data_IF_455988148085
#
_entry.id   IF_455988148085
#
_cell.length_a   1.000
_cell.length_b   1.000
_cell.length_c   1.000
_cell.angle_alpha   90.00
_cell.angle_beta   90.00
_cell.angle_gamma   90.00
#
_symmetry.space_group_name_H-M   'P 1'
#
loop_
_entity.id
_entity.type
_entity.pdbx_description
1 polymer ?
#
# COMPACT_ATOMS: atom_id res chain seq x y z
N UNK A 1 -9.03 4.03 34.06
CA UNK A 1 -9.07 5.47 33.58
C UNK A 1 -9.20 5.67 32.52
N UNK A 2 -10.19 6.10 31.52
CA UNK A 2 -10.08 6.24 30.13
C UNK A 2 -9.71 7.68 30.23
N UNK A 3 -8.91 8.56 29.67
CA UNK A 3 -8.58 10.06 29.44
C UNK A 3 -9.44 10.08 28.81
N UNK A 4 -10.65 11.01 29.40
CA UNK A 4 -11.99 11.95 28.36
C UNK A 4 -11.37 12.85 27.75
N UNK A 5 -11.43 12.84 26.39
CA UNK A 5 -11.13 13.93 25.74
C UNK A 5 -12.59 14.74 25.42
N UNK A 6 -12.14 15.72 25.74
CA UNK A 6 -12.93 16.90 25.38
C UNK A 6 -12.72 17.74 24.60
N UNK A 7 -13.89 18.65 23.49
CA UNK A 7 -13.34 19.47 22.37
C UNK A 7 -14.22 20.64 22.47
N UNK A 8 -13.43 21.55 22.39
CA UNK A 8 -14.04 23.10 22.37
C UNK A 8 -14.15 23.92 20.95
N UNK A 9 -15.17 24.53 20.27
CA UNK A 9 -15.50 25.92 19.64
C UNK A 9 -15.00 26.85 19.90
N UNK A 10 -13.99 27.51 19.21
CA UNK A 10 -13.48 28.84 19.64
C UNK A 10 -14.17 29.99 18.84
N UNK A 11 -14.60 30.84 19.14
CA UNK A 11 -14.97 31.96 18.33
C UNK A 11 -14.56 33.23 19.17
N UNK A 12 -13.96 33.60 18.50
CA UNK A 12 -12.52 34.60 19.22
C UNK A 12 -12.19 34.52 19.91
N UNK A 13 -12.03 35.11 21.28
CA UNK A 13 -11.57 35.17 22.67
C UNK A 13 -12.31 33.88 23.46
N UNK A 14 -13.94 33.44 23.18
CA UNK A 14 -14.22 32.53 24.00
C UNK A 14 -13.97 31.24 23.32
N UNK A 15 -14.11 30.31 24.36
CA UNK A 15 -14.38 28.45 24.17
C UNK A 15 -15.36 28.13 24.84
N UNK A 16 -16.12 27.45 23.74
CA UNK A 16 -17.56 26.52 23.95
C UNK A 16 -17.28 25.06 24.13
N UNK A 17 -17.10 24.41 25.06
CA UNK A 17 -17.16 22.74 24.94
C UNK A 17 -18.63 22.09 23.67
N UNK A 18 -18.10 21.70 23.20
CA UNK A 18 -18.51 20.52 22.82
C UNK A 18 -19.62 19.77 23.25
N UNK A 19 -21.05 19.30 23.02
CA UNK A 19 -21.51 18.38 23.74
C UNK A 19 -21.56 16.85 23.06
N UNK A 20 -20.67 15.58 24.06
CA UNK A 20 -21.19 14.29 23.46
C UNK A 20 -22.40 14.28 23.03
N UNK A 21 -22.47 13.30 22.13
CA UNK A 21 -24.01 13.11 21.39
C UNK A 21 -23.63 11.07 21.07
N UNK A 22 -25.13 10.34 21.06
CA UNK A 22 -24.39 9.17 20.81
C UNK A 22 -24.83 9.23 19.16
N UNK A 23 -24.31 8.30 18.56
CA UNK A 23 -24.46 8.52 17.36
C UNK A 23 -25.59 8.01 16.95
N UNK A 24 -26.64 8.31 15.83
CA UNK A 24 -27.80 8.30 15.33
C UNK A 24 -28.19 6.88 15.46
N UNK A 25 -27.12 6.21 14.46
CA UNK A 25 -27.39 4.63 13.91
C UNK A 25 -25.78 4.25 13.40
N UNK A 26 -26.30 2.73 13.47
CA UNK A 26 -24.86 1.88 12.97
C UNK A 26 -24.96 2.30 11.60
N UNK A 27 -25.88 2.47 10.82
CA UNK A 27 -25.98 2.80 9.51
C UNK A 27 -25.43 4.05 8.67
N UNK A 28 -25.88 5.11 9.83
CA UNK A 28 -24.80 6.55 9.65
C UNK A 28 -23.78 6.55 9.97
N UNK A 29 -23.07 5.24 10.86
CA UNK A 29 -21.89 5.34 11.24
C UNK A 29 -20.92 4.41 9.94
N UNK A 30 -21.76 3.23 9.12
CA UNK A 30 -20.99 3.25 8.19
C UNK A 30 -20.91 3.78 7.05
N UNK A 31 -22.21 4.92 6.50
CA UNK A 31 -21.91 5.76 5.07
C UNK A 31 -21.29 6.87 5.55
N UNK A 32 -20.69 7.05 6.76
CA UNK A 32 -19.76 8.06 6.86
C UNK A 32 -18.22 7.55 6.57
N UNK A 33 -18.33 6.10 7.34
CA UNK A 33 -16.92 5.39 7.15
C UNK A 33 -17.13 4.68 5.11
N UNK A 34 -18.25 4.64 4.72
CA UNK A 34 -18.06 4.18 3.06
C UNK A 34 -17.30 5.42 2.11
N UNK A 35 -18.22 6.43 2.82
CA UNK A 35 -17.74 7.63 2.35
C UNK A 35 -16.49 8.08 2.29
N UNK A 36 -15.32 7.96 3.80
CA UNK A 36 -14.32 8.50 4.00
C UNK A 36 -13.98 7.95 5.01
N UNK A 37 -13.57 6.25 4.50
CA UNK A 37 -12.50 5.30 4.98
C UNK A 37 -11.54 6.20 6.09
N UNK A 38 -10.62 6.71 5.52
CA UNK A 38 -9.58 7.24 5.97
C UNK A 38 -9.95 8.34 7.63
N UNK A 39 -11.20 9.13 7.62
CA UNK A 39 -11.76 9.73 8.50
C UNK A 39 -11.18 9.22 9.85
N UNK A 40 -11.85 7.82 9.91
CA UNK A 40 -11.98 6.87 11.28
C UNK A 40 -10.66 5.94 10.79
N UNK A 41 -9.96 5.06 10.59
CA UNK A 41 -9.06 4.07 9.88
C UNK A 41 -7.33 4.35 9.45
N UNK A 42 -7.90 6.23 9.26
CA UNK A 42 -6.37 6.61 8.90
C UNK A 42 -5.39 5.85 7.82
N UNK A 43 -6.57 5.10 7.21
CA UNK A 43 -5.89 4.58 5.75
C UNK A 43 -6.36 4.70 4.83
N UNK A 44 -5.74 5.06 3.71
CA UNK A 44 -6.46 5.52 2.32
C UNK A 44 -7.36 4.28 1.91
N UNK A 45 -8.52 3.38 1.80
CA UNK A 45 -9.14 2.57 1.15
C UNK A 45 -10.23 2.84 0.09
N UNK A 46 -10.41 2.02 -0.93
CA UNK A 46 -11.56 1.62 -1.83
C UNK A 46 -12.40 0.45 -1.28
N UNK A 47 -13.60 1.16 -1.03
CA UNK A 47 -14.21 0.35 -0.76
C UNK A 47 -15.14 0.06 -1.71
N UNK A 48 -15.25 -2.06 -1.29
CA UNK A 48 -15.22 -2.78 -2.67
C UNK A 48 -16.97 -3.40 -1.99
N UNK A 49 -16.93 -3.15 -0.32
CA UNK A 49 -18.30 -4.54 -0.39
C UNK A 49 -19.24 -3.35 0.81
N UNK A 50 -20.01 -3.90 1.03
CA UNK A 50 -20.67 -3.20 1.82
C UNK A 50 -21.64 -3.91 2.71
N UNK A 51 -21.88 -4.66 3.60
CA UNK A 51 -22.81 -5.83 4.44
C UNK A 51 -22.52 -7.03 3.51
N UNK A 52 -21.31 -7.30 3.52
CA UNK A 52 -20.95 -8.95 2.45
C UNK A 52 -21.46 -9.99 3.42
N UNK A 53 -22.07 -10.74 2.97
CA UNK A 53 -22.75 -12.31 3.44
C UNK A 53 -21.12 -12.88 2.77
N UNK A 54 -20.64 -13.58 4.27
CA UNK A 54 -19.93 -14.67 4.02
C UNK A 54 -20.26 -16.02 4.02
N UNK A 55 -19.70 -16.78 3.06
CA UNK A 55 -20.20 -18.23 2.85
C UNK A 55 -20.85 -19.31 4.41
N UNK A 56 -20.04 -19.00 5.19
CA UNK A 56 -20.70 -19.51 6.35
C UNK A 56 -22.09 -18.80 7.09
N UNK A 57 -22.45 -17.32 6.32
CA UNK A 57 -23.72 -16.63 6.70
C UNK A 57 -23.49 -15.99 7.88
N UNK A 58 -22.13 -15.55 8.05
CA UNK A 58 -21.71 -13.68 8.92
C UNK A 58 -21.98 -13.18 7.41
N UNK A 59 -21.86 -11.47 7.95
CA UNK A 59 -22.47 -10.63 7.35
C UNK A 59 -20.92 -9.22 7.83
N UNK A 60 -20.17 -9.18 7.23
CA UNK A 60 -18.64 -7.98 6.72
C UNK A 60 -19.97 -6.49 6.80
N UNK A 61 -19.62 -5.62 7.80
CA UNK A 61 -19.85 -4.24 8.00
C UNK A 61 -19.46 -3.70 6.30
N UNK A 62 -17.90 -3.43 6.47
CA UNK A 62 -17.33 -2.75 5.24
C UNK A 62 -16.29 -3.60 4.96
N UNK A 63 -16.37 -3.56 4.03
CA UNK A 63 -14.87 -4.39 2.94
C UNK A 63 -13.84 -3.79 2.33
N UNK A 64 -12.88 -3.26 2.61
CA UNK A 64 -12.06 -2.35 1.51
C UNK A 64 -10.78 -2.77 1.38
N UNK A 65 -9.92 -2.00 0.21
CA UNK A 65 -8.57 -2.49 -0.08
C UNK A 65 -7.66 -1.10 0.19
N UNK A 66 -6.55 -1.71 0.57
CA UNK A 66 -5.58 -0.82 0.32
C UNK A 66 -4.58 -0.10 -0.75
N UNK A 67 -3.78 0.56 -0.54
CA UNK A 67 -2.86 0.20 -2.16
C UNK A 67 -1.77 -0.46 -2.20
N UNK A 68 -1.54 -1.42 -1.31
CA UNK A 68 -0.77 -2.68 -1.46
C UNK A 68 -1.90 -3.88 -1.92
N UNK A 69 -3.58 -3.84 -1.98
CA UNK A 69 -3.94 -4.65 -2.67
C UNK A 69 -4.94 -5.76 -1.19
N UNK A 70 -3.87 -4.81 0.36
CA UNK A 70 -4.12 -6.00 1.70
C UNK A 70 -5.91 -5.92 1.26
N UNK A 71 -6.66 -6.88 2.20
CA UNK A 71 -7.82 -6.84 2.47
C UNK A 71 -8.30 -6.13 3.82
N UNK A 72 -8.99 -4.97 4.07
CA UNK A 72 -9.82 -4.48 4.95
C UNK A 72 -10.72 -5.12 5.42
N UNK A 73 -10.96 -5.18 6.98
CA UNK A 73 -12.20 -6.01 6.83
C UNK A 73 -12.47 -4.82 8.45
N UNK A 74 -13.89 -3.95 8.12
CA UNK A 74 -14.52 -3.12 9.10
C UNK A 74 -15.64 -3.65 9.60
N UNK A 75 -15.52 -3.88 11.00
CA UNK A 75 -16.90 -4.11 12.20
C UNK A 75 -16.81 -2.87 12.80
N UNK A 76 -18.35 -2.39 12.30
CA UNK A 76 -18.96 -1.20 12.94
C UNK A 76 -20.11 -1.33 14.17
N UNK A 77 -19.83 -0.72 15.28
CA UNK A 77 -20.78 -0.59 16.24
C UNK A 77 -20.98 0.66 17.44
N UNK A 78 -22.16 1.09 16.93
CA UNK A 78 -22.38 2.59 17.31
C UNK A 78 -22.13 2.71 18.78
N UNK A 79 -22.45 1.14 19.64
CA UNK A 79 -22.18 1.66 21.35
C UNK A 79 -21.28 1.05 21.40
N UNK A 80 -21.16 0.86 22.94
CA UNK A 80 -19.97 -0.08 23.67
C UNK A 80 -20.33 -1.70 22.88
N UNK A 81 -19.35 -2.21 22.61
CA UNK A 81 -19.47 -3.53 22.23
C UNK A 81 -18.97 -4.68 23.30
N UNK A 82 -19.79 -5.58 22.61
CA UNK A 82 -19.25 -7.12 23.36
C UNK A 82 -18.36 -7.63 23.16
N UNK A 83 -17.63 -8.67 24.15
CA UNK A 83 -16.65 -9.98 23.31
C UNK A 83 -16.78 -10.70 21.92
N UNK A 84 -17.72 -10.69 21.24
CA UNK A 84 -18.46 -11.41 20.34
C UNK A 84 -18.00 -10.90 19.39
N UNK A 85 -17.44 -9.73 19.09
CA UNK A 85 -17.16 -8.34 18.02
C UNK A 85 -16.02 -9.00 17.87
N UNK A 86 -14.85 -9.10 18.58
CA UNK A 86 -13.45 -9.80 18.62
C UNK A 86 -13.56 -11.19 17.93
N UNK A 87 -14.48 -11.96 18.30
CA UNK A 87 -14.56 -13.61 17.90
C UNK A 87 -15.15 -13.10 16.01
N UNK A 88 -16.15 -12.90 16.32
CA UNK A 88 -17.12 -12.63 14.63
C UNK A 88 -15.78 -11.79 13.54
N UNK A 89 -14.87 -11.06 14.18
CA UNK A 89 -14.31 -10.34 13.15
C UNK A 89 -12.73 -11.21 12.96
N UNK A 90 -12.65 -11.77 13.65
CA UNK A 90 -11.48 -13.19 13.34
C UNK A 90 -12.35 -14.37 12.79
N UNK A 91 -13.42 -14.39 13.01
CA UNK A 91 -14.26 -15.66 11.70
C UNK A 91 -14.59 -15.19 10.78
N UNK A 92 -14.32 -14.24 9.97
CA UNK A 92 -14.09 -13.53 8.87
C UNK A 92 -12.82 -13.67 8.10
N UNK A 93 -12.15 -13.76 9.05
CA UNK A 93 -10.60 -14.26 8.46
C UNK A 93 -10.12 -15.21 8.21
N UNK A 94 -11.28 -16.04 8.52
CA UNK A 94 -11.04 -17.67 7.93
C UNK A 94 -11.49 -17.60 6.31
N UNK A 95 -13.02 -16.53 5.88
CA UNK A 95 -13.66 -16.61 4.90
C UNK A 95 -12.66 -16.02 4.06
N UNK A 96 -11.83 -14.56 4.10
CA UNK A 96 -11.13 -13.44 3.60
C UNK A 96 -10.15 -14.00 2.79
N UNK A 97 -9.40 -14.95 3.61
CA UNK A 97 -8.42 -15.47 3.11
C UNK A 97 -8.43 -16.52 2.01
N UNK A 98 -9.70 -16.62 1.70
CA UNK A 98 -9.78 -17.92 0.42
C UNK A 98 -10.16 -16.80 -0.77
N UNK A 99 -10.40 -15.49 -0.41
CA UNK A 99 -10.78 -14.25 -1.79
C UNK A 99 -9.93 -14.51 -2.33
N UNK A 100 -9.90 -14.79 -3.81
CA UNK A 100 -8.76 -14.35 -5.01
C UNK A 100 -9.72 -12.61 -5.98
N UNK A 101 -8.46 -12.35 -6.52
CA UNK A 101 -8.96 -10.85 -7.52
C UNK A 101 -10.27 -11.44 -8.18
N UNK A 102 -10.66 -12.38 -8.45
CA UNK A 102 -12.57 -12.56 -9.25
C UNK A 102 -13.37 -12.96 -8.35
N UNK A 103 -13.25 -13.30 -7.14
CA UNK A 103 -14.33 -12.98 -6.44
C UNK A 103 -14.31 -12.15 -5.30
N UNK A 104 -13.18 -10.94 -5.44
CA UNK A 104 -13.20 -9.23 -4.76
C UNK A 104 -13.75 -8.96 -5.67
N UNK A 105 -13.69 -8.99 -7.01
CA UNK A 105 -14.30 -8.03 -8.25
C UNK A 105 -15.75 -8.21 -8.29
N UNK A 106 -16.55 -9.58 -7.84
CA UNK A 106 -17.56 -10.38 -8.28
C UNK A 106 -18.03 -9.28 -6.66
N UNK A 107 -17.51 -9.18 -5.35
CA UNK A 107 -18.25 -8.17 -4.26
C UNK A 107 -18.20 -6.94 -4.39
N UNK A 108 -17.12 -6.01 -5.47
CA UNK A 108 -17.16 -5.05 -6.42
C UNK A 108 -18.75 -4.60 -7.26
N UNK A 109 -18.83 -5.34 -7.89
CA UNK A 109 -19.57 -5.47 -8.80
C UNK A 109 -21.29 -5.72 -8.02
N UNK A 110 -21.17 -6.67 -6.71
CA UNK A 110 -22.61 -6.31 -6.47
C UNK A 110 -22.56 -5.00 -5.45
N UNK A 111 -21.60 -4.47 -5.28
CA UNK A 111 -21.96 -3.35 -4.24
C UNK A 111 -21.78 -2.08 -5.53
N UNK A 112 -20.85 -1.98 -6.42
CA UNK A 112 -20.95 -0.55 -7.25
C UNK A 112 -21.67 -0.58 -8.81
N UNK A 113 -22.37 -2.53 -9.22
CA UNK A 113 -23.33 -2.82 -9.92
C UNK A 113 -22.52 -3.71 -11.02
N UNK A 114 -23.30 -3.92 -11.83
CA UNK A 114 -22.68 -4.90 -12.67
C UNK A 114 -22.13 -5.46 -13.61
N UNK A 115 -22.00 -3.83 -14.17
CA UNK A 115 -20.60 -3.53 -15.24
C UNK A 115 -19.48 -2.74 -14.44
N UNK A 116 -19.39 -2.85 -12.96
CA UNK A 116 -18.17 -2.03 -12.34
C UNK A 116 -16.87 -3.14 -12.28
N UNK A 117 -15.99 -2.22 -12.81
CA UNK A 117 -14.80 -3.03 -13.09
C UNK A 117 -13.69 -2.60 -11.91
N UNK A 118 -13.68 -3.53 -10.69
CA UNK A 118 -12.39 -3.26 -9.89
C UNK A 118 -11.22 -2.98 -10.27
N UNK A 119 -10.47 -3.57 -11.09
CA UNK A 119 -9.17 -2.96 -11.58
C UNK A 119 -9.07 -1.85 -11.54
N UNK A 120 -10.27 -1.40 -12.58
CA UNK A 120 -10.07 0.15 -13.25
C UNK A 120 -10.21 1.01 -11.74
N UNK A 121 -11.16 0.74 -10.95
CA UNK A 121 -11.55 1.36 -10.04
C UNK A 121 -10.57 1.88 -9.11
N UNK A 122 -9.54 0.39 -9.04
CA UNK A 122 -8.72 0.92 -8.13
C UNK A 122 -7.35 1.07 -8.54
N UNK A 123 -7.17 1.05 -9.89
CA UNK A 123 -6.16 2.21 -10.93
C UNK A 123 -6.67 3.46 -10.64
N UNK A 124 -7.58 4.15 -10.43
CA UNK A 124 -8.26 5.22 -10.37
C UNK A 124 -7.61 5.73 -9.68
N UNK A 125 -8.14 5.16 -8.07
CA UNK A 125 -7.48 5.35 -6.74
C UNK A 125 -6.09 5.59 -6.62
N UNK A 126 -5.69 4.16 -6.60
CA UNK A 126 -4.51 3.76 -5.93
C UNK A 126 -2.95 3.61 -7.81
N UNK A 127 -1.81 2.69 -7.47
CA UNK A 127 -1.20 2.47 -8.88
C UNK A 127 -1.99 1.26 -9.06
N UNK A 128 -2.14 0.41 -10.24
CA UNK A 128 -2.28 -0.87 -10.66
C UNK A 128 -2.25 -1.98 -9.42
N UNK A 129 -3.35 -2.49 -9.50
CA UNK A 129 -3.81 -3.64 -8.26
C UNK A 129 -2.79 -4.86 -8.42
N UNK A 130 -2.25 -5.29 -7.23
CA UNK A 130 -1.19 -6.53 -7.79
C UNK A 130 -1.76 -7.68 -7.94
N UNK A 131 -2.15 -7.84 -8.88
CA UNK A 131 -3.38 -9.34 -9.54
C UNK A 131 -2.66 -10.48 -8.77
N UNK A 132 -1.24 -10.86 -8.47
CA UNK A 132 -0.30 -12.02 -7.70
C UNK A 132 -0.51 -11.94 -6.06
N UNK A 133 -0.79 -10.87 -5.62
CA UNK A 133 -0.15 -10.47 -4.36
C UNK A 133 -1.29 -9.92 -3.62
N UNK A 134 -2.44 -9.44 -4.32
CA UNK A 134 -3.79 -9.47 -3.94
C UNK A 134 -4.35 -10.06 -2.26
N UNK A 135 -4.70 -9.75 -1.41
CA UNK A 135 -5.03 -10.29 -0.20
C UNK A 135 -4.03 -11.35 -0.02
N UNK A 136 -3.48 -11.03 0.31
CA UNK A 136 -1.96 -11.89 0.60
C UNK A 136 -1.57 -11.47 2.24
N UNK A 137 -2.84 -10.00 2.70
CA UNK A 137 -2.89 -10.03 4.26
C UNK A 137 -3.87 -9.21 4.27
N UNK A 138 -4.75 -9.23 5.34
CA UNK A 138 -5.74 -8.57 5.84
C UNK A 138 -5.66 -7.99 7.23
N UNK A 139 -6.31 -6.81 7.41
CA UNK A 139 -6.07 -6.00 8.39
C UNK A 139 -7.68 -6.01 8.63
N UNK A 140 -8.17 -6.62 10.26
CA UNK A 140 -9.14 -6.18 10.83
C UNK A 140 -9.18 -5.41 11.88
N UNK A 141 -10.32 -3.93 11.78
CA UNK A 141 -10.35 -2.72 12.14
C UNK A 141 -11.81 -3.29 12.95
N UNK A 142 -12.15 -3.41 14.43
CA UNK A 142 -13.32 -2.78 15.29
C UNK A 142 -13.24 -1.09 15.31
N UNK A 143 -14.25 -0.43 14.83
CA UNK A 143 -14.64 0.34 15.30
C UNK A 143 -16.16 0.83 16.10
N UNK A 144 -15.93 1.32 16.74
CA UNK A 144 -16.77 1.63 18.31
C UNK A 144 -16.55 2.61 19.17
N UNK A 145 -17.61 3.00 19.89
CA UNK A 145 -17.75 4.07 20.75
C UNK A 145 -17.13 3.82 22.04
N UNK A 146 -16.82 2.42 22.33
CA UNK A 146 -16.35 1.86 23.48
C UNK A 146 -16.02 0.62 23.28
N UNK A 147 -14.96 -0.33 23.44
CA UNK A 147 -14.46 -1.88 23.90
C UNK A 147 -14.64 -2.57 25.31
N UNK A 148 -15.26 -2.92 25.65
CA UNK A 148 -15.10 -3.91 27.18
C UNK A 148 -14.01 -3.81 27.29
N UNK A 149 -13.60 -4.27 28.97
CA UNK A 149 -12.07 -4.32 29.40
C UNK A 149 -11.56 -5.56 28.58
N UNK A 150 -12.84 -6.71 28.54
CA UNK A 150 -12.06 -7.60 27.91
C UNK A 150 -11.95 -7.95 26.55
N UNK A 151 -12.84 -7.31 26.15
CA UNK A 151 -12.44 -6.93 24.76
C UNK A 151 -11.41 -6.43 24.30
N UNK A 152 -10.85 -5.36 25.06
CA UNK A 152 -9.59 -4.56 24.85
C UNK A 152 -8.86 -5.32 24.97
N UNK A 153 -8.50 -5.72 26.10
CA UNK A 153 -7.63 -7.12 26.44
C UNK A 153 -7.08 -8.14 25.13
N UNK A 154 -8.33 -8.71 24.97
CA UNK A 154 -7.85 -9.31 24.14
C UNK A 154 -7.32 -8.93 22.33
N UNK A 155 -8.25 -7.85 22.33
CA UNK A 155 -6.85 -6.98 20.62
C UNK A 155 -5.41 -6.90 20.76
N UNK A 156 -5.16 -6.15 22.17
CA UNK A 156 -4.03 -6.07 22.83
C UNK A 156 -3.36 -7.25 22.68
N UNK A 157 -3.66 -8.20 23.44
CA UNK A 157 -2.97 -9.27 23.19
C UNK A 157 -2.92 -10.06 22.20
N UNK A 158 -3.28 -10.26 21.09
CA UNK A 158 -3.66 -10.59 20.04
C UNK A 158 -2.92 -10.18 18.79
N UNK A 159 -2.57 -8.76 18.96
CA UNK A 159 -1.93 -8.05 18.06
C UNK A 159 -0.49 -7.67 18.77
N UNK A 160 -0.12 -7.91 19.88
CA UNK A 160 1.31 -7.27 20.39
C UNK A 160 1.82 -8.55 21.00
N UNK A 161 1.00 -9.91 21.47
CA UNK A 161 1.38 -10.93 21.74
C UNK A 161 1.89 -11.64 19.89
N UNK A 162 1.05 -11.38 19.40
CA UNK A 162 1.12 -12.61 18.25
C UNK A 162 1.17 -12.40 16.91
N UNK A 163 1.24 -10.88 16.50
CA UNK A 163 1.14 -10.19 15.45
C UNK A 163 0.33 -10.09 14.73
N UNK A 164 -0.85 -10.59 15.51
CA UNK A 164 -2.41 -10.83 14.23
C UNK A 164 -2.45 -9.15 14.14
N UNK A 165 -3.20 -8.77 12.84
CA UNK A 165 -3.15 -7.52 12.44
C UNK A 165 -4.81 -7.29 12.92
N UNK A 166 -4.68 -7.12 13.89
CA UNK A 166 -6.42 -6.73 14.54
C UNK A 166 -6.29 -5.71 14.96
N UNK A 167 -7.23 -4.21 15.58
CA UNK A 167 -7.01 -3.25 16.14
C UNK A 167 -8.21 -3.11 16.41
N UNK A 168 -8.21 -1.79 17.54
CA UNK A 168 -9.61 -1.10 17.02
C UNK A 168 -9.78 0.30 17.44
N UNK A 169 -10.57 1.34 16.63
CA UNK A 169 -10.72 2.58 16.99
C UNK A 169 -12.12 3.14 17.92
N UNK A 170 -11.49 3.80 18.57
CA UNK A 170 -12.83 4.57 19.31
C UNK A 170 -13.18 5.28 18.82
N UNK A 171 -14.24 5.61 18.54
CA UNK A 171 -14.79 7.42 18.17
C UNK A 171 -15.39 7.97 19.22
N UNK A 172 -15.89 8.92 18.94
CA UNK A 172 -16.52 10.09 19.69
C UNK A 172 -17.39 10.75 19.15
N UNK A 173 -18.66 11.28 19.03
CA UNK A 173 -19.35 12.10 18.30
C UNK A 173 -19.83 13.09 19.35
N UNK A 174 -19.64 14.32 18.78
CA UNK A 174 -20.43 15.45 19.24
C UNK A 174 -21.10 15.92 18.22
N UNK A 175 -22.18 16.93 19.09
CA UNK A 175 -23.23 17.86 18.38
C UNK A 175 -22.92 19.18 18.52
N UNK A 176 -23.08 20.00 18.15
CA UNK A 176 -23.08 21.72 18.34
C UNK A 176 -23.87 22.34 16.99
N UNK A 177 -24.81 22.52 17.54
CA UNK A 177 -26.15 23.02 16.65
C UNK A 177 -26.54 22.13 15.30
N UNK A 178 -26.54 22.61 14.49
CA UNK A 178 -26.38 22.08 13.14
C UNK A 178 -25.55 21.16 12.37
N UNK A 179 -24.24 20.98 13.23
CA UNK A 179 -22.94 20.67 12.91
C UNK A 179 -22.75 19.16 13.72
N UNK A 180 -22.03 18.13 13.15
CA UNK A 180 -21.85 17.05 14.00
C UNK A 180 -20.32 17.12 14.00
N UNK A 181 -19.36 16.33 14.82
CA UNK A 181 -18.14 16.29 14.47
C UNK A 181 -17.60 14.77 15.03
N UNK A 182 -16.68 14.07 14.55
CA UNK A 182 -16.48 12.94 15.01
C UNK A 182 -14.67 13.07 15.40
N UNK A 183 -14.49 12.48 16.66
CA UNK A 183 -13.07 12.63 16.96
C UNK A 183 -12.74 10.72 17.03
N UNK A 184 -11.25 10.61 16.66
CA UNK A 184 -11.09 9.22 16.93
C UNK A 184 -9.69 8.48 17.72
N UNK A 185 -9.50 7.88 18.73
CA UNK A 185 -8.48 7.08 19.38
C UNK A 185 -8.21 5.98 18.77
N UNK A 186 -6.93 5.18 18.37
CA UNK A 186 -6.74 4.17 18.47
C UNK A 186 -6.38 3.40 20.14
N UNK A 187 -6.73 2.26 20.18
CA UNK A 187 -6.70 1.31 20.76
C UNK A 187 -4.65 1.13 21.37
N UNK A 188 -4.65 0.65 20.34
CA UNK A 188 -2.84 0.45 19.88
C UNK A 188 -2.62 1.16 19.20
N UNK A 189 -1.22 1.95 19.18
CA UNK A 189 -0.67 2.54 17.90
C UNK A 189 -0.84 1.51 16.31
N UNK A 190 -1.75 2.10 15.19
CA UNK A 190 -1.21 1.59 14.46
C UNK A 190 -0.07 1.18 13.63
N UNK A 191 0.84 2.07 13.55
CA UNK A 191 2.37 1.46 13.58
C UNK A 191 2.98 0.30 14.36
N UNK A 192 2.59 0.68 15.39
CA UNK A 192 3.21 -0.58 16.08
C UNK A 192 2.83 -2.51 15.76
N UNK A 193 1.29 -2.23 15.57
CA UNK A 193 0.34 -3.16 15.25
C UNK A 193 1.05 -3.86 13.97
N UNK A 194 1.52 -2.83 12.99
CA UNK A 194 1.88 -3.16 11.53
C UNK A 194 3.48 -3.69 11.64
N UNK A 195 3.86 -3.02 12.48
CA UNK A 195 5.61 -4.00 13.15
C UNK A 195 5.38 -5.37 13.09
N UNK A 196 4.78 -5.42 14.35
CA UNK A 196 4.44 -6.55 15.08
C UNK A 196 3.81 -7.64 14.07
N UNK A 197 2.45 -7.28 13.29
CA UNK A 197 2.35 -8.27 11.94
C UNK A 197 3.14 -8.53 10.88
N UNK A 198 4.35 -7.79 10.96
CA UNK A 198 5.65 -7.90 10.01
C UNK A 198 6.53 -9.01 10.58
N UNK A 199 6.53 -8.95 12.09
CA UNK A 199 8.06 -9.66 12.72
C UNK A 199 6.70 -11.04 12.54
N UNK A 200 5.47 -11.49 12.92
CA UNK A 200 4.77 -12.83 12.93
C UNK A 200 5.25 -13.43 11.44
N UNK A 201 4.66 -13.23 10.54
CA UNK A 201 4.44 -13.10 9.15
C UNK A 201 5.76 -13.75 8.84
N UNK A 202 7.23 -13.31 9.03
CA UNK A 202 8.36 -13.39 8.53
C UNK A 202 8.78 -15.24 8.93
N UNK A 203 7.35 -15.73 9.65
CA UNK A 203 7.67 -17.60 9.50
C UNK A 203 6.47 -17.96 8.82
N UNK A 204 5.74 -17.33 8.19
CA UNK A 204 4.56 -18.34 7.14
C UNK A 204 4.47 -18.56 5.93
N UNK A 205 5.30 -17.92 5.45
CA UNK A 205 4.98 -17.76 4.03
C UNK A 205 6.85 -17.87 3.81
N UNK A 206 7.36 -18.21 2.34
CA UNK A 206 8.79 -17.71 1.65
C UNK A 206 8.80 -15.97 1.97
N UNK A 207 8.91 -15.27 3.56
CA UNK A 207 8.94 -14.29 3.65
C UNK A 207 9.89 -13.31 2.33
N UNK A 208 9.38 -11.91 1.61
CA UNK A 208 9.80 -11.26 1.25
C UNK A 208 11.27 -10.35 1.87
N UNK A 209 12.44 -10.66 1.19
CA UNK A 209 13.64 -10.66 2.27
C UNK A 209 13.85 -9.08 2.80
N UNK A 210 13.07 -8.22 2.53
CA UNK A 210 12.83 -6.71 3.26
C UNK A 210 13.91 -5.93 2.35
N UNK A 211 14.40 -6.20 1.01
CA UNK A 211 14.92 -5.77 0.49
C UNK A 211 14.81 -5.85 -1.16
N UNK A 212 14.55 -7.21 -1.81
CA UNK A 212 14.32 -6.94 -3.38
C UNK A 212 13.00 -6.78 -3.60
N UNK A 213 12.97 -5.86 -4.58
CA UNK A 213 12.00 -5.19 -5.70
C UNK A 213 12.35 -5.53 -7.18
N UNK A 214 11.03 -5.99 -7.84
CA UNK A 214 11.05 -6.40 -9.01
C UNK A 214 10.54 -4.67 -9.67
N UNK A 215 11.42 -4.36 -11.16
CA UNK A 215 10.92 -3.11 -11.04
C UNK A 215 10.83 -3.32 -12.80
N UNK A 216 9.85 -3.15 -13.80
CA UNK A 216 9.70 -3.24 -15.06
C UNK A 216 10.06 -1.36 -15.88
N UNK A 217 11.41 -1.73 -16.60
CA UNK A 217 11.53 -0.54 -17.33
C UNK A 217 10.95 -0.49 -18.61
N UNK A 218 9.93 -1.13 -19.23
CA UNK A 218 9.14 -0.73 -20.62
C UNK A 218 7.92 -1.30 -20.69
N UNK A 219 7.00 -0.48 -21.24
CA UNK A 219 5.93 -1.02 -22.08
C UNK A 219 6.02 -0.87 -23.68
N UNK A 220 5.11 -1.15 -24.72
CA UNK A 220 5.46 -0.68 -26.21
C UNK A 220 5.43 0.66 -26.39
N UNK A 221 6.09 1.32 -26.40
CA UNK A 221 6.49 3.26 -26.71
C UNK A 221 7.13 3.89 -25.38
N UNK A 222 7.55 3.31 -24.48
CA UNK A 222 8.32 3.60 -23.30
C UNK A 222 9.65 2.93 -23.09
N UNK A 223 10.34 3.18 -24.19
CA UNK A 223 12.04 3.00 -24.12
C UNK A 223 12.98 4.24 -22.82
N UNK A 224 12.19 5.01 -23.46
CA UNK A 224 12.90 6.10 -22.19
C UNK A 224 13.57 5.88 -20.75
N UNK A 225 12.76 4.81 -20.20
CA UNK A 225 12.66 4.43 -18.93
C UNK A 225 14.18 3.50 -18.58
N UNK A 226 14.45 2.94 -19.96
CA UNK A 226 15.73 1.94 -19.77
C UNK A 226 16.74 3.14 -19.86
N UNK A 227 16.70 4.31 -20.89
CA UNK A 227 18.08 5.33 -21.18
C UNK A 227 17.88 5.85 -19.69
N UNK A 228 17.10 6.49 -19.36
CA UNK A 228 17.32 7.26 -18.01
C UNK A 228 17.83 6.40 -16.72
N UNK A 229 17.51 4.87 -16.89
CA UNK A 229 17.97 3.95 -15.69
C UNK A 229 19.59 3.66 -15.91
N UNK A 230 19.36 3.57 -17.22
CA UNK A 230 20.86 2.96 -17.59
C UNK A 230 22.35 3.95 -17.56
N UNK A 231 21.39 5.60 -18.10
CA UNK A 231 22.67 6.52 -18.45
C UNK A 231 22.90 7.44 -17.19
N UNK A 232 21.51 7.77 -16.49
CA UNK A 232 21.60 9.06 -15.63
C UNK A 232 21.66 8.03 -14.37
N UNK A 233 21.54 6.53 -14.24
CA UNK A 233 21.15 5.96 -12.96
C UNK A 233 19.36 6.42 -12.05
N UNK A 234 18.67 6.75 -13.15
CA UNK A 234 17.36 7.00 -12.64
C UNK A 234 16.25 6.44 -12.97
N UNK A 235 15.44 5.24 -12.20
CA UNK A 235 14.47 4.58 -12.37
C UNK A 235 13.14 6.05 -12.45
N UNK A 236 12.62 5.73 -13.28
CA UNK A 236 10.91 7.06 -13.67
C UNK A 236 9.83 6.17 -13.61
N UNK A 237 9.21 6.85 -13.18
CA UNK A 237 7.62 6.54 -13.49
C UNK A 237 6.52 7.38 -13.23
N UNK A 238 5.46 7.68 -13.51
CA UNK A 238 4.06 8.64 -12.97
C UNK A 238 3.77 8.47 -11.66
N UNK A 239 3.12 9.61 -11.23
CA UNK A 239 3.25 10.35 -9.96
C UNK A 239 2.10 9.13 -9.15
N UNK A 240 1.70 8.40 -9.67
CA UNK A 240 0.90 7.42 -8.55
C UNK A 240 1.69 6.15 -8.32
N UNK A 241 2.43 5.97 -9.28
CA UNK A 241 3.22 4.78 -9.12
C UNK A 241 3.86 3.99 -7.64
N UNK A 242 3.78 2.71 -7.99
CA UNK A 242 4.75 1.95 -6.83
C UNK A 242 5.95 2.25 -7.11
N UNK A 243 6.76 2.89 -7.07
CA UNK A 243 8.06 3.73 -7.62
C UNK A 243 8.04 3.95 -6.05
N UNK A 244 7.66 4.63 -5.21
CA UNK A 244 7.36 5.02 -3.82
C UNK A 244 7.58 4.07 -2.52
N UNK A 245 7.75 2.96 -3.10
CA UNK A 245 7.96 1.88 -2.25
C UNK A 245 9.18 1.42 -2.60
N UNK A 246 9.79 2.29 -3.47
CA UNK A 246 11.35 2.11 -3.31
C UNK A 246 12.11 2.67 -2.05
N UNK A 247 12.66 2.75 -1.17
CA UNK A 247 13.19 2.99 -0.04
C UNK A 247 14.57 3.08 0.01
N UNK A 248 15.70 4.10 0.17
CA UNK A 248 17.51 4.00 -0.15
C UNK A 248 17.29 2.54 1.03
N UNK A 249 18.86 1.70 0.05
CA UNK A 249 19.15 0.48 0.62
C UNK A 249 18.72 -0.23 0.02
N UNK A 250 17.32 -0.67 -0.30
CA UNK A 250 16.75 -1.17 -1.18
C UNK A 250 17.34 -1.68 -2.35
N UNK A 251 17.51 -3.48 -3.05
CA UNK A 251 17.63 -3.33 -4.37
C UNK A 251 16.30 -3.98 -5.09
N UNK A 252 16.86 -3.33 -6.53
CA UNK A 252 16.00 -3.56 -7.45
C UNK A 252 16.56 -4.22 -9.00
N UNK A 253 15.67 -5.31 -8.92
CA UNK A 253 16.19 -6.36 -9.97
C UNK A 253 15.18 -5.96 -11.50
N UNK A 254 16.01 -4.64 -12.12
CA UNK A 254 15.48 -3.95 -13.34
C UNK A 254 15.12 -5.37 -14.58
N UNK A 255 13.80 -5.23 -15.02
CA UNK A 255 13.63 -6.07 -16.34
C UNK A 255 12.53 -5.03 -17.29
N UNK A 256 13.29 -6.08 -18.68
CA UNK A 256 12.39 -4.92 -19.32
C UNK A 256 11.72 -6.00 -20.55
N UNK A 257 10.07 -5.74 -20.11
CA UNK A 257 9.34 -6.50 -20.85
C UNK A 257 9.23 -6.90 -22.24
N UNK A 258 9.14 -8.45 -22.10
CA UNK A 258 9.65 -9.02 -23.44
C UNK A 258 10.87 -9.35 -24.09
N UNK A 259 11.71 -8.69 -23.32
CA UNK A 259 13.10 -8.99 -23.27
C UNK A 259 13.66 -9.95 -21.92
N UNK A 260 13.55 -9.31 -20.69
CA UNK A 260 14.40 -10.00 -19.76
C UNK A 260 14.81 -9.21 -18.95
N UNK A 261 15.55 -9.68 -17.64
CA UNK A 261 16.19 -8.39 -16.74
C UNK A 261 17.47 -8.06 -17.49
N UNK A 262 17.71 -6.75 -16.77
CA UNK A 262 18.99 -5.90 -17.58
C UNK A 262 19.94 -5.29 -16.39
N UNK A 263 19.70 -5.51 -15.26
CA UNK A 263 20.27 -5.25 -14.31
C UNK A 263 20.08 -5.58 -12.93
N UNK A 264 20.68 -5.40 -11.85
CA UNK A 264 20.54 -5.50 -10.48
C UNK A 264 20.97 -4.20 -9.70
N UNK A 265 20.28 -3.25 -9.04
CA UNK A 265 20.98 -1.80 -8.49
C UNK A 265 20.39 -1.44 -6.97
N UNK A 266 20.96 -0.77 -6.37
CA UNK A 266 20.75 -0.38 -5.11
C UNK A 266 20.01 1.15 -4.80
N UNK A 267 18.67 1.38 -4.44
CA UNK A 267 18.25 2.13 -4.31
C UNK A 267 19.64 3.46 -3.21
N UNK A 268 19.15 4.18 -3.90
CA UNK A 268 20.19 5.60 -3.03
C UNK A 268 19.38 6.39 -2.57
N UNK A 269 18.69 6.81 -2.74
CA UNK A 269 17.69 8.00 -2.52
C UNK A 269 16.14 7.72 -2.45
N UNK A 270 15.17 8.70 -2.27
CA UNK A 270 13.57 8.92 -2.19
C UNK A 270 12.71 9.42 -3.68
N UNK A 271 12.02 9.20 -3.71
CA UNK A 271 11.28 9.57 -5.22
C UNK A 271 11.08 10.61 -4.95
N UNK A 272 11.50 11.72 -5.95
CA UNK A 272 11.24 13.12 -6.59
C UNK A 272 10.91 13.15 -7.49
N UNK A 273 10.12 14.34 -7.67
CA UNK A 273 9.60 14.99 -9.23
C UNK A 273 11.15 15.33 -10.05
N UNK A 274 10.67 14.87 -11.34
CA UNK A 274 12.02 14.59 -11.97
C UNK A 274 12.20 16.00 -12.53
N UNK A 275 11.31 17.06 -12.45
CA UNK A 275 11.84 18.70 -12.69
C UNK A 275 12.68 19.07 -11.69
N UNK A 276 13.11 17.79 -10.31
CA UNK A 276 14.12 19.01 -9.68
C UNK A 276 14.92 18.08 -9.44
N UNK A 277 15.41 16.66 -10.08
CA UNK A 277 16.22 15.98 -10.57
C UNK A 277 17.41 16.62 -10.52
N UNK A 278 18.21 16.19 -10.05
CA UNK A 278 19.74 16.53 -10.80
C UNK A 278 20.39 14.83 -10.93
N UNK A 279 21.18 15.43 -12.05
CA UNK A 279 22.32 13.73 -12.62
C UNK A 279 23.53 15.00 -12.76
N UNK A 280 24.34 13.32 -12.36
CA UNK A 280 26.00 13.98 -12.58
C UNK A 280 26.74 13.65 -14.13
N UNK A 281 26.97 14.59 -14.39
CA UNK A 281 27.92 14.66 -15.76
C UNK A 281 29.30 15.07 -15.70
N UNK A 282 29.95 14.29 -16.02
CA UNK A 282 31.33 14.75 -16.19
C UNK A 282 32.00 15.45 -14.33
N UNK A 283 31.27 14.78 -13.54
CA UNK A 283 31.58 15.10 -12.13
C UNK A 283 30.86 16.26 -12.09
N UNK A 284 30.09 17.22 -12.59
CA UNK A 284 29.49 18.14 -11.98
C UNK A 284 27.72 17.71 -12.12
N UNK A 285 27.35 18.53 -11.18
CA UNK A 285 25.38 18.36 -10.94
C UNK A 285 24.66 18.79 -12.02
N UNK A 286 23.97 18.45 -12.51
CA UNK A 286 23.29 19.20 -13.62
C UNK A 286 21.64 18.28 -13.68
N UNK A 287 20.72 19.80 -14.14
CA UNK A 287 19.66 19.01 -13.67
C UNK A 287 19.11 18.30 -14.90
N UNK A 288 18.37 17.34 -14.31
CA UNK A 288 17.97 16.41 -15.10
C UNK A 288 16.92 17.13 -16.92
N UNK A 289 16.70 17.78 -16.93
CA UNK A 289 15.64 18.77 -17.46
C UNK A 289 16.63 19.06 -18.57
N UNK A 290 17.62 19.75 -18.56
CA UNK A 290 18.49 20.30 -19.14
C UNK A 290 19.41 19.03 -19.64
N UNK A 291 19.60 17.90 -19.49
CA UNK A 291 20.20 16.62 -20.58
C UNK A 291 19.28 16.50 -21.60
N UNK A 292 19.77 15.48 -22.62
CA UNK A 292 18.99 15.42 -23.69
C UNK A 292 18.20 14.16 -23.33
N UNK A 293 16.75 14.30 -23.57
CA UNK A 293 15.60 13.72 -22.41
C UNK A 293 15.28 12.53 -24.18
N UNK A 294 15.13 11.64 -24.11
CA UNK A 294 15.02 9.98 -24.51
C UNK A 294 13.32 10.29 -25.62
N UNK A 295 12.59 11.09 -25.17
CA UNK A 295 11.36 11.32 -25.85
C UNK A 295 10.49 12.82 -25.53
N UNK A 296 9.62 13.16 -26.46
CA UNK A 296 8.67 14.32 -26.28
C UNK A 296 7.46 14.34 -25.20
N UNK A 297 6.92 13.24 -25.10
CA UNK A 297 5.66 12.84 -23.81
C UNK A 297 6.59 12.87 -22.53
N UNK A 298 7.69 12.29 -22.61
CA UNK A 298 8.11 12.60 -21.27
C UNK A 298 8.72 13.55 -20.70
N UNK A 299 9.01 14.69 -21.94
CA UNK A 299 9.55 15.68 -21.33
C UNK A 299 8.64 16.29 -20.97
N UNK A 300 7.42 16.55 -21.47
CA UNK A 300 5.99 17.15 -20.97
C UNK A 300 5.54 16.52 -19.54
N UNK A 301 5.52 15.54 -19.40
CA UNK A 301 5.51 14.69 -18.23
C UNK A 301 6.08 15.05 -17.04
N UNK A 302 7.77 15.28 -17.17
CA UNK A 302 8.49 15.61 -16.50
C UNK A 302 8.48 17.01 -15.58
N UNK A 303 7.87 18.13 -16.99
CA UNK A 303 7.92 19.65 -16.38
C UNK A 303 6.61 19.69 -15.27
N UNK A 304 5.53 18.66 -16.10
CA UNK A 304 4.25 18.91 -15.17
C UNK A 304 4.33 18.97 -13.65
N UNK A 305 3.21 19.84 -12.53
CA UNK A 305 2.64 19.49 -11.65
C UNK A 305 1.38 18.73 -11.33
N UNK A 306 1.13 18.57 -12.42
CA UNK A 306 -0.21 17.76 -11.98
C UNK A 306 0.22 16.23 -11.52
N UNK A 307 -0.32 16.19 -10.50
CA UNK A 307 -0.10 14.81 -9.73
C UNK A 307 -0.97 13.29 -10.59
N UNK A 308 -1.26 13.41 -11.48
CA UNK A 308 -1.80 12.30 -12.37
C UNK A 308 -1.31 12.27 -13.79
N UNK A 309 -0.42 13.64 -14.05
CA UNK A 309 0.72 13.54 -15.24
C UNK A 309 2.18 13.18 -14.51
N UNK A 310 2.62 14.22 -13.85
CA UNK A 310 3.96 14.23 -13.28
C UNK A 310 4.61 12.69 -13.51
N UNK A 311 5.62 13.14 -13.89
CA UNK A 311 7.31 12.07 -13.50
C UNK A 311 7.75 12.34 -12.85
N UNK A 312 8.24 10.97 -12.22
CA UNK A 312 8.56 11.41 -10.77
C UNK A 312 9.98 10.06 -10.79
N UNK A 313 11.06 10.09 -10.55
CA UNK A 313 12.32 9.31 -10.17
C UNK A 313 12.89 8.88 -8.99
N UNK A 314 13.24 7.78 -8.96
CA UNK A 314 14.13 7.35 -7.84
C UNK A 314 15.71 6.96 -8.40
N UNK A 315 16.65 7.40 -7.72
CA UNK A 315 18.28 7.22 -7.96
C UNK A 315 18.67 5.90 -7.81
N UNK A 316 19.04 5.85 -8.54
CA UNK A 316 19.68 4.20 -8.08
C UNK A 316 21.38 3.62 -8.72
N UNK A 317 22.15 3.67 -8.04
CA UNK A 317 23.46 2.40 -7.75
C UNK A 317 23.35 1.32 -8.78
N UNK A 318 23.97 0.94 -9.91
CA UNK A 318 23.95 -0.25 -10.57
C UNK A 318 24.67 -1.03 -9.67
N UNK A 319 24.69 -2.17 -9.27
CA UNK A 319 25.66 -3.12 -8.60
C UNK A 319 27.13 -3.54 -9.42
N UNK A 320 26.42 -4.04 -10.39
CA UNK A 320 27.19 -4.01 -11.39
C UNK A 320 27.09 -3.25 -12.80
N UNK A 321 27.81 -2.01 -12.62
CA UNK A 321 27.48 -1.14 -13.74
C UNK A 321 28.55 -2.21 -15.21
N UNK A 322 29.30 -2.29 -15.21
CA UNK A 322 29.32 -3.47 -16.26
C UNK A 322 28.99 -4.62 -16.85
N UNK A 323 28.41 -4.40 -16.39
CA UNK A 323 27.50 -6.00 -16.28
C UNK A 323 25.68 -5.95 -16.60
N UNK A 324 25.28 -4.13 -16.77
CA UNK A 324 24.53 -3.80 -17.08
C UNK A 324 24.64 -4.41 -18.58
N UNK A 325 23.13 -5.15 -19.40
CA UNK A 325 22.36 -5.47 -20.67
C UNK A 325 21.43 -4.79 -21.18
N UNK A 326 22.03 -4.28 -22.15
CA UNK A 326 20.61 -3.62 -23.35
C UNK A 326 19.43 -4.52 -23.46
N UNK A 327 18.79 -4.22 -24.01
CA UNK A 327 17.11 -4.87 -23.65
C UNK A 327 17.36 -6.16 -24.84
N UNK A 328 18.17 -6.15 -25.89
CA UNK A 328 18.52 -7.55 -26.71
C UNK A 328 19.49 -8.00 -26.47
N UNK A 329 20.30 -7.95 -25.31
CA UNK A 329 20.97 -8.93 -24.52
C UNK A 329 20.74 -9.16 -23.05
N UNK A 330 19.24 -9.03 -22.98
CA UNK A 330 18.66 -9.06 -21.59
C UNK A 330 18.86 -11.06 -20.88
N UNK A 331 18.85 -10.98 -20.04
CA UNK A 331 18.66 -11.97 -19.43
C UNK A 331 18.23 -12.82 -18.88
N UNK A 332 17.66 -13.95 -19.44
CA UNK A 332 16.14 -14.59 -19.92
C UNK A 332 16.59 -16.67 -19.52
N UNK A 333 15.60 -17.03 -18.64
CA UNK A 333 15.76 -17.97 -18.06
C UNK A 333 14.23 -18.47 -18.56
N UNK A 334 13.63 -20.24 -18.74
CA UNK A 334 12.64 -20.19 -18.64
C UNK A 334 11.94 -20.76 -16.86
N UNK A 335 10.77 -19.89 -16.29
CA UNK A 335 10.62 -19.72 -14.95
C UNK A 335 10.35 -18.55 -14.57
N UNK A 336 11.58 -17.22 -15.20
CA UNK A 336 12.05 -16.64 -13.95
C UNK A 336 10.60 -15.58 -14.21
N UNK A 337 10.81 -15.17 -12.78
CA UNK A 337 9.43 -14.27 -12.51
C UNK A 337 9.38 -12.89 -13.41
N UNK A 338 8.05 -12.10 -13.85
CA UNK A 338 8.36 -11.03 -14.17
C UNK A 338 6.35 -10.88 -14.28
N UNK A 339 6.08 -9.39 -13.87
CA UNK A 339 5.07 -8.89 -13.49
C UNK A 339 4.31 -7.34 -14.38
N UNK A 340 2.82 -7.51 -14.49
CA UNK A 340 2.50 -6.34 -15.35
C UNK A 340 2.67 -5.10 -14.54
N UNK A 341 3.31 -4.78 -13.12
CA UNK A 341 3.42 -4.19 -12.29
C UNK A 341 4.42 -3.25 -13.09
N UNK A 342 4.48 -2.22 -12.70
CA UNK A 342 5.99 -1.33 -12.52
C UNK A 342 7.43 -1.51 -11.65
N UNK A 343 6.49 -1.95 -10.47
CA UNK A 343 7.07 -2.02 -9.30
C UNK A 343 6.63 -2.85 -8.37
N UNK A 344 7.02 -4.46 -8.28
CA UNK A 344 6.84 -5.04 -6.79
C UNK A 344 7.91 -5.63 -6.25
N UNK A 345 7.19 -6.56 -5.01
CA UNK A 345 8.27 -7.39 -4.11
C UNK A 345 8.94 -8.42 -4.83
N UNK A 346 10.11 -8.76 -4.96
CA UNK A 346 10.91 -10.15 -5.56
C UNK A 346 10.61 -11.08 -4.76
N UNK A 347 9.92 -12.07 -4.26
CA UNK A 347 9.80 -13.15 -3.98
C UNK A 347 11.02 -14.37 -4.17
N UNK A 348 10.45 -14.61 -5.75
CA UNK A 348 11.26 -15.89 -6.15
C UNK A 348 12.49 -15.63 -6.32
N UNK A 349 12.87 -16.72 -5.21
CA UNK A 349 14.32 -16.85 -4.97
C UNK A 349 15.04 -17.82 -6.09
N UNK A 350 14.54 -18.36 -6.72
CA UNK A 350 14.96 -18.79 -8.09
C UNK A 350 15.40 -17.83 -9.15
N UNK A 351 14.78 -16.79 -9.62
CA UNK A 351 14.90 -15.88 -9.68
C UNK A 351 15.97 -14.57 -9.62
N UNK A 352 15.77 -14.10 -8.29
CA UNK A 352 17.17 -13.77 -7.17
C UNK A 352 18.23 -14.25 -7.63
N UNK A 353 18.46 -15.58 -7.04
CA UNK A 353 19.88 -15.92 -8.00
C UNK A 353 20.38 -16.23 -9.02
N UNK A 354 19.17 -16.50 -10.55
CA UNK A 354 19.77 -16.73 -11.06
C UNK A 354 20.26 -15.48 -12.22
N UNK A 355 19.88 -14.42 -11.53
CA UNK A 355 19.94 -13.28 -11.73
C UNK A 355 21.07 -12.69 -11.14
N UNK A 356 21.42 -12.97 -10.16
CA UNK A 356 22.58 -12.39 -9.42
C UNK A 356 23.20 -12.93 -10.17
N UNK A 357 23.36 -14.38 -10.30
CA UNK A 357 24.22 -15.50 -11.09
C UNK A 357 24.65 -14.40 -12.64
N UNK A 358 23.48 -14.18 -13.10
CA UNK A 358 23.78 -13.24 -14.63
C UNK A 358 24.64 -12.21 -14.54
N UNK A 359 24.49 -11.95 -13.39
CA UNK A 359 24.84 -10.41 -13.19
C UNK A 359 26.38 -10.27 -12.50
N UNK A 360 27.03 -11.60 -12.09
CA UNK A 360 28.35 -12.01 -11.66
C UNK A 360 27.97 -11.34 -10.28
N UNK A 361 26.84 -10.96 -9.44
CA UNK A 361 26.84 -10.26 -8.28
C UNK A 361 27.26 -12.09 -7.19
N UNK A 362 28.66 -12.58 -6.80
CA UNK A 362 28.41 -12.98 -5.58
C UNK A 362 27.69 -12.94 -4.57
N UNK A 363 27.19 -13.93 -4.23
CA UNK A 363 26.55 -14.09 -3.08
C UNK A 363 27.42 -14.00 -1.43
N UNK A 364 27.15 -12.50 -1.32
CA UNK A 364 28.23 -12.55 -0.41
C UNK A 364 26.88 -12.25 1.02
N UNK A 365 26.82 -13.43 1.76
CA UNK A 365 25.91 -13.89 2.88
C UNK A 365 26.31 -15.53 2.69
N UNK A 366 27.60 -15.99 3.17
CA UNK A 366 27.51 -17.09 3.34
C UNK A 366 29.10 -17.18 4.43
N UNK A 367 29.09 -16.36 5.41
CA UNK A 367 29.52 -16.12 6.77
C UNK A 367 29.34 -15.11 7.47
N UNK A 368 28.46 -14.75 8.93
CA UNK A 368 28.60 -14.52 9.95
C UNK A 368 28.05 -15.03 10.82
#
# INVERSE_FOLDING_TARGET
>A
MAVEMAIWRVEGDKAAPLTLSPMDSERRLEDMVAEDPAALTGTDLLIIGRQVKTDFGGVVDLLGLDDEGRVHVLELKRDKTPREVVAQTLDYGSWIKALDLGRLDQIYQIYHGDEADLKAAFASRFAPIPDEDVNSDQRFTIIASELDPASARIVEFLAESYGVPINAVFFRHYRDDDRDYLARTWLVDPQQVEAESRRASRTKRRPWNGTDFYIALGRAGMMYRWELASKYGLLSAGGRSRLRNLKPGTRVFAYMPGSGYVGIGRVTGQMIPARVAEVEIDGERQPLLDQPHPDEEWAERAESTDPDVIEMVVPVEWLAPESIREPDQAFREKGLFASQLTVCKLRDEHTIKAVESAFALASQDADL
#
